data_IF_354990751954
#
_entry.id   IF_354990751954
#
_cell.length_a   1.000
_cell.length_b   1.000
_cell.length_c   1.000
_cell.angle_alpha   90.00
_cell.angle_beta   90.00
_cell.angle_gamma   90.00
#
_symmetry.space_group_name_H-M   'P 1'
#
loop_
_entity.id
_entity.type
_entity.pdbx_description
1 polymer ?
2 water ?
#
# COMPACT_ATOMS: atom_id res chain seq x y z
N UNK A 8 15.68 14.18 -13.55
CA UNK A 8 16.39 13.26 -12.58
C UNK A 8 15.53 13.06 -11.33
N UNK A 9 15.22 11.80 -10.95
CA UNK A 9 14.54 11.60 -9.67
C UNK A 9 15.46 12.02 -8.52
N UNK A 10 14.88 12.32 -7.37
CA UNK A 10 15.61 12.66 -6.19
C UNK A 10 15.96 11.37 -5.45
N UNK A 11 16.89 11.46 -4.51
CA UNK A 11 17.38 10.27 -3.83
C UNK A 11 16.73 10.15 -2.45
N UNK A 12 16.03 9.07 -2.18
CA UNK A 12 15.39 8.95 -0.86
C UNK A 12 16.42 8.96 0.29
N UNK A 13 16.12 9.77 1.31
CA UNK A 13 16.99 9.85 2.49
C UNK A 13 18.27 10.63 2.26
N UNK A 14 18.36 11.36 1.15
CA UNK A 14 19.54 12.18 0.91
C UNK A 14 19.71 13.12 2.11
N UNK A 15 20.87 13.06 2.80
CA UNK A 15 20.98 13.86 4.03
C UNK A 15 20.90 15.36 3.74
N UNK A 16 21.24 15.78 2.52
CA UNK A 16 21.23 17.21 2.21
C UNK A 16 19.80 17.77 2.14
N UNK A 17 18.82 16.88 2.02
CA UNK A 17 17.44 17.31 1.73
C UNK A 17 16.47 16.77 2.78
N UNK A 18 16.85 15.76 3.54
CA UNK A 18 15.90 15.07 4.38
C UNK A 18 15.50 15.96 5.58
N UNK A 19 14.21 16.21 5.80
CA UNK A 19 13.83 17.07 6.94
C UNK A 19 13.73 16.32 8.26
N UNK A 20 14.02 15.04 8.24
CA UNK A 20 13.87 14.23 9.45
C UNK A 20 12.47 13.67 9.62
N UNK A 21 12.08 13.37 10.85
CA UNK A 21 10.83 12.66 11.11
C UNK A 21 9.61 13.54 10.77
N UNK A 22 8.50 12.89 10.48
CA UNK A 22 7.21 13.56 10.28
C UNK A 22 6.45 12.95 9.11
N UNK A 23 5.18 13.36 8.98
CA UNK A 23 4.31 12.79 7.93
C UNK A 23 4.79 13.23 6.55
N UNK A 24 4.71 12.27 5.63
CA UNK A 24 5.00 12.51 4.24
C UNK A 24 3.68 12.43 3.47
N UNK A 25 3.58 13.19 2.40
CA UNK A 25 2.50 13.08 1.44
C UNK A 25 3.07 12.44 0.18
N UNK A 26 2.33 11.51 -0.45
CA UNK A 26 2.79 10.93 -1.67
C UNK A 26 1.75 11.07 -2.75
N UNK A 27 2.17 11.38 -3.98
CA UNK A 27 1.27 11.84 -5.00
C UNK A 27 1.55 11.08 -6.30
N UNK A 28 0.48 10.59 -6.94
CA UNK A 28 0.55 9.90 -8.27
C UNK A 28 -0.23 10.77 -9.24
N UNK A 29 0.43 11.29 -10.27
CA UNK A 29 -0.19 12.29 -11.12
C UNK A 29 -0.76 11.60 -12.36
N UNK A 30 -2.09 11.46 -12.40
CA UNK A 30 -2.79 10.89 -13.55
C UNK A 30 -3.24 11.99 -14.52
N UNK A 31 -3.78 11.56 -15.64
CA UNK A 31 -4.30 12.46 -16.68
C UNK A 31 -5.40 13.35 -16.08
N UNK A 32 -6.30 12.74 -15.31
CA UNK A 32 -7.50 13.44 -14.84
C UNK A 32 -7.61 13.43 -13.31
N UNK A 33 -6.89 12.54 -12.64
CA UNK A 33 -7.01 12.40 -11.21
C UNK A 33 -5.62 12.19 -10.61
N UNK A 34 -5.50 12.65 -9.38
CA UNK A 34 -4.23 12.62 -8.67
C UNK A 34 -4.43 11.76 -7.41
N UNK A 35 -3.75 10.63 -7.31
CA UNK A 35 -3.91 9.82 -6.13
C UNK A 35 -3.02 10.36 -5.04
N UNK A 36 -3.49 10.33 -3.81
CA UNK A 36 -2.74 10.83 -2.71
C UNK A 36 -2.71 9.79 -1.59
N UNK A 37 -1.52 9.68 -1.00
CA UNK A 37 -1.26 8.86 0.14
C UNK A 37 -0.52 9.70 1.20
N UNK A 38 -0.50 9.22 2.43
CA UNK A 38 0.33 9.88 3.45
C UNK A 38 0.96 8.82 4.36
N UNK A 39 2.01 9.20 5.05
CA UNK A 39 2.65 8.32 6.01
C UNK A 39 2.18 8.67 7.44
N UNK A 40 2.55 7.78 8.34
CA UNK A 40 2.49 8.03 9.77
C UNK A 40 3.57 9.04 10.13
N UNK A 41 3.51 9.59 11.35
CA UNK A 41 4.51 10.58 11.76
C UNK A 41 5.96 10.10 11.78
N UNK A 42 6.17 8.79 11.96
CA UNK A 42 7.49 8.22 11.99
C UNK A 42 7.97 7.81 10.59
N UNK A 43 7.19 8.12 9.53
CA UNK A 43 7.59 7.93 8.12
C UNK A 43 8.00 6.48 7.81
N UNK A 44 7.13 5.56 8.15
CA UNK A 44 7.36 4.12 7.96
C UNK A 44 6.33 3.52 7.01
N UNK A 45 5.07 3.93 7.14
CA UNK A 45 3.94 3.24 6.50
C UNK A 45 3.08 4.23 5.73
N UNK A 46 2.82 3.92 4.45
CA UNK A 46 1.94 4.70 3.59
C UNK A 46 0.50 4.17 3.69
N UNK A 47 -0.46 5.12 3.76
CA UNK A 47 -1.87 4.87 3.80
C UNK A 47 -2.53 5.76 2.74
N UNK A 48 -3.53 5.24 2.04
CA UNK A 48 -4.20 6.02 1.01
C UNK A 48 -5.05 7.13 1.64
N UNK A 49 -5.11 8.32 1.04
CA UNK A 49 -5.86 9.41 1.62
C UNK A 49 -7.05 9.81 0.74
N UNK A 50 -6.79 10.14 -0.50
CA UNK A 50 -7.82 10.73 -1.30
C UNK A 50 -7.40 10.73 -2.76
N UNK A 51 -8.39 10.92 -3.60
CA UNK A 51 -8.15 11.13 -4.99
C UNK A 51 -8.60 12.55 -5.32
N UNK A 52 -7.68 13.36 -5.75
CA UNK A 52 -7.99 14.76 -6.05
C UNK A 52 -8.31 14.87 -7.53
N UNK A 53 -9.38 15.58 -7.86
CA UNK A 53 -9.72 15.85 -9.25
C UNK A 53 -8.72 16.84 -9.85
N UNK A 54 -8.14 16.46 -10.98
CA UNK A 54 -7.29 17.34 -11.69
C UNK A 54 -8.16 18.29 -12.56
N UNK A 55 -7.93 19.58 -12.47
CA UNK A 55 -8.72 20.55 -13.25
C UNK A 55 -7.75 21.52 -13.94
N UNK A 56 -8.17 22.04 -15.10
CA UNK A 56 -7.26 22.80 -15.98
C UNK A 56 -6.85 24.10 -15.27
N UNK A 57 -7.75 24.63 -14.45
CA UNK A 57 -7.56 25.89 -13.74
C UNK A 57 -6.69 25.73 -12.49
N UNK A 58 -6.30 24.50 -12.13
CA UNK A 58 -5.31 24.32 -11.08
C UNK A 58 -5.88 24.24 -9.68
N UNK A 59 -7.19 24.08 -9.52
CA UNK A 59 -7.78 23.92 -8.20
C UNK A 59 -7.19 22.69 -7.48
N UNK A 60 -6.70 21.72 -8.24
CA UNK A 60 -6.04 20.55 -7.61
C UNK A 60 -4.82 21.00 -6.80
N UNK A 61 -4.15 22.09 -7.22
CA UNK A 61 -2.95 22.55 -6.50
C UNK A 61 -3.38 23.16 -5.18
N UNK A 62 -4.53 23.82 -5.14
CA UNK A 62 -5.05 24.34 -3.89
C UNK A 62 -5.37 23.18 -2.94
N UNK A 63 -6.00 22.11 -3.41
CA UNK A 63 -6.35 21.00 -2.52
C UNK A 63 -5.09 20.27 -2.02
N UNK A 64 -4.14 20.05 -2.92
CA UNK A 64 -2.89 19.38 -2.55
C UNK A 64 -2.13 20.17 -1.46
N UNK A 65 -2.09 21.48 -1.58
CA UNK A 65 -1.44 22.33 -0.56
C UNK A 65 -2.24 22.33 0.75
N UNK A 66 -3.58 22.35 0.67
CA UNK A 66 -4.41 22.22 1.85
C UNK A 66 -4.11 20.89 2.55
N UNK A 67 -3.96 19.80 1.81
CA UNK A 67 -3.67 18.46 2.39
C UNK A 67 -2.32 18.42 3.10
N UNK A 68 -1.31 19.02 2.48
CA UNK A 68 -0.02 19.13 3.12
C UNK A 68 -0.17 19.89 4.47
N UNK A 69 -0.92 20.96 4.48
CA UNK A 69 -1.11 21.74 5.68
C UNK A 69 -1.88 20.93 6.74
N UNK A 70 -3.02 20.36 6.36
CA UNK A 70 -3.90 19.52 7.17
C UNK A 70 -3.08 18.40 7.83
N UNK A 71 -2.21 17.72 7.07
CA UNK A 71 -1.46 16.56 7.60
C UNK A 71 -0.14 17.01 8.25
N UNK A 72 0.18 18.30 8.25
CA UNK A 72 1.48 18.80 8.73
C UNK A 72 2.63 18.01 8.09
N UNK A 73 2.59 17.89 6.79
CA UNK A 73 3.58 17.11 6.10
C UNK A 73 4.91 17.81 6.16
N UNK A 74 5.99 17.07 6.37
CA UNK A 74 7.34 17.63 6.37
C UNK A 74 8.01 17.43 5.00
N UNK A 75 7.47 16.55 4.18
CA UNK A 75 8.08 16.23 2.88
C UNK A 75 6.94 15.76 1.97
N UNK A 76 6.94 16.19 0.72
CA UNK A 76 5.95 15.75 -0.29
C UNK A 76 6.68 15.02 -1.42
N UNK A 77 6.20 13.82 -1.76
CA UNK A 77 6.81 12.95 -2.76
C UNK A 77 5.87 12.82 -3.95
N UNK A 78 6.38 13.10 -5.15
CA UNK A 78 5.63 12.96 -6.39
C UNK A 78 6.26 11.87 -7.25
N UNK A 79 5.45 10.93 -7.76
CA UNK A 79 5.91 9.90 -8.65
C UNK A 79 6.49 10.50 -9.89
N UNK A 80 7.69 10.07 -10.30
CA UNK A 80 8.25 10.52 -11.58
C UNK A 80 8.26 9.34 -12.57
N UNK A 81 7.37 9.37 -13.53
CA UNK A 81 7.41 8.29 -14.52
C UNK A 81 8.62 8.42 -15.44
N UNK A 82 8.89 7.37 -16.19
CA UNK A 82 10.03 7.34 -17.08
C UNK A 82 9.78 8.38 -18.20
N UNK A 83 10.83 9.00 -18.76
CA UNK A 83 10.65 10.05 -19.82
C UNK A 83 9.85 9.53 -21.04
N UNK A 84 10.14 8.36 -21.60
CA UNK A 84 9.25 7.80 -22.64
C UNK A 84 8.03 7.17 -21.96
N UNK A 85 6.83 7.77 -22.11
CA UNK A 85 5.59 7.22 -21.50
N UNK A 91 3.21 11.25 -18.71
CA UNK A 91 4.53 11.83 -19.08
C UNK A 91 5.30 12.30 -17.84
N UNK A 92 6.61 12.10 -17.80
CA UNK A 92 7.47 12.78 -16.81
C UNK A 92 7.15 14.29 -16.75
N UNK A 93 6.90 14.88 -17.93
CA UNK A 93 6.78 16.31 -18.04
C UNK A 93 5.64 16.83 -17.16
N UNK A 94 4.51 16.14 -17.18
CA UNK A 94 3.37 16.55 -16.40
C UNK A 94 3.64 16.45 -14.89
N UNK A 95 4.31 15.36 -14.48
CA UNK A 95 4.65 15.15 -13.08
C UNK A 95 5.58 16.26 -12.59
N UNK A 96 6.60 16.58 -13.39
CA UNK A 96 7.55 17.61 -13.04
C UNK A 96 6.85 18.97 -12.89
N UNK A 97 5.96 19.28 -13.81
CA UNK A 97 5.22 20.55 -13.78
C UNK A 97 4.32 20.65 -12.55
N UNK A 98 3.67 19.57 -12.18
CA UNK A 98 2.91 19.58 -10.92
C UNK A 98 3.87 19.67 -9.72
N UNK A 99 4.94 18.87 -9.72
CA UNK A 99 5.84 18.94 -8.58
C UNK A 99 6.39 20.37 -8.37
N UNK A 100 6.78 21.02 -9.45
CA UNK A 100 7.36 22.39 -9.37
C UNK A 100 6.30 23.39 -8.88
N UNK A 101 5.10 23.34 -9.45
CA UNK A 101 3.98 24.25 -9.03
C UNK A 101 3.64 24.03 -7.55
N UNK A 102 3.63 22.76 -7.12
CA UNK A 102 3.34 22.44 -5.74
C UNK A 102 4.49 22.89 -4.84
N UNK A 103 5.74 22.68 -5.26
CA UNK A 103 6.87 23.08 -4.47
C UNK A 103 6.76 24.58 -4.13
N UNK A 104 6.38 25.37 -5.10
CA UNK A 104 6.27 26.84 -4.83
C UNK A 104 5.14 27.07 -3.82
N UNK A 105 4.10 26.29 -3.92
CA UNK A 105 2.93 26.57 -3.11
C UNK A 105 3.15 26.10 -1.68
N UNK A 106 3.87 25.00 -1.45
CA UNK A 106 3.97 24.49 -0.08
C UNK A 106 5.30 24.91 0.60
N UNK A 107 6.19 25.63 -0.09
CA UNK A 107 7.48 26.05 0.49
C UNK A 107 7.21 26.61 1.91
N UNK A 108 8.06 26.34 2.88
CA UNK A 108 9.32 25.66 2.72
C UNK A 108 9.27 24.13 2.73
N UNK A 109 8.08 23.52 2.74
CA UNK A 109 8.05 22.08 2.67
C UNK A 109 8.62 21.62 1.32
N UNK A 110 9.62 20.75 1.35
CA UNK A 110 10.22 20.25 0.16
C UNK A 110 9.34 19.23 -0.59
N UNK A 111 9.46 19.30 -1.91
CA UNK A 111 8.82 18.39 -2.84
C UNK A 111 9.91 17.62 -3.60
N UNK A 112 9.84 16.30 -3.57
CA UNK A 112 10.87 15.43 -4.09
C UNK A 112 10.22 14.55 -5.16
N UNK A 113 11.02 14.17 -6.16
CA UNK A 113 10.56 13.25 -7.24
C UNK A 113 11.06 11.84 -6.96
N UNK A 114 10.13 10.90 -6.83
CA UNK A 114 10.41 9.51 -6.54
C UNK A 114 10.50 8.77 -7.87
N UNK A 115 11.53 7.96 -8.06
CA UNK A 115 11.68 7.24 -9.35
C UNK A 115 10.67 6.10 -9.45
N UNK A 116 9.70 6.17 -10.36
CA UNK A 116 8.69 5.10 -10.46
C UNK A 116 9.35 3.76 -10.84
N UNK A 117 10.53 3.83 -11.43
CA UNK A 117 11.17 2.58 -11.93
C UNK A 117 11.64 1.70 -10.79
N UNK A 118 11.68 2.20 -9.55
CA UNK A 118 12.09 1.36 -8.45
C UNK A 118 10.92 0.52 -7.95
N UNK A 119 9.71 0.71 -8.50
CA UNK A 119 8.47 0.02 -8.12
C UNK A 119 7.92 -0.69 -9.37
N UNK A 120 6.80 -1.42 -9.24
CA UNK A 120 6.06 -1.97 -10.36
C UNK A 120 4.79 -1.15 -10.58
N UNK A 121 4.84 0.10 -10.15
CA UNK A 121 3.64 0.92 -10.20
C UNK A 121 3.12 1.08 -11.63
N UNK A 122 3.99 1.22 -12.64
CA UNK A 122 3.52 1.50 -13.97
C UNK A 122 2.74 0.26 -14.47
N UNK A 123 3.29 -0.92 -14.26
CA UNK A 123 2.59 -2.18 -14.58
C UNK A 123 1.26 -2.29 -13.83
N UNK A 124 1.27 -2.01 -12.52
CA UNK A 124 0.08 -2.12 -11.70
C UNK A 124 -1.03 -1.21 -12.25
N UNK A 125 -0.70 0.03 -12.56
CA UNK A 125 -1.69 1.00 -13.09
C UNK A 125 -2.27 0.44 -14.39
N UNK A 126 -1.44 -0.10 -15.22
CA UNK A 126 -1.88 -0.63 -16.51
C UNK A 126 -2.82 -1.83 -16.27
N UNK A 127 -2.54 -2.66 -15.24
CA UNK A 127 -3.44 -3.79 -14.89
C UNK A 127 -4.82 -3.29 -14.38
N UNK A 128 -4.84 -2.24 -13.58
CA UNK A 128 -6.10 -1.71 -13.01
C UNK A 128 -6.93 -1.06 -14.11
N UNK A 129 -6.27 -0.42 -15.04
CA UNK A 129 -6.95 0.22 -16.15
C UNK A 129 -7.81 -0.82 -16.87
N UNK A 130 -7.21 -1.92 -17.28
CA UNK A 130 -7.88 -3.02 -17.98
C UNK A 130 -8.94 -3.72 -17.08
N UNK A 131 -8.75 -3.69 -15.78
CA UNK A 131 -9.67 -4.36 -14.86
C UNK A 131 -10.80 -3.45 -14.39
N UNK A 132 -10.52 -2.16 -14.22
CA UNK A 132 -11.40 -1.25 -13.45
C UNK A 132 -12.51 -0.70 -14.36
N UNK A 134 -15.53 0.61 -13.65
CA UNK A 134 -16.54 1.32 -12.88
C UNK A 134 -15.93 2.66 -12.49
N UNK A 135 -16.72 3.74 -12.55
CA UNK A 135 -16.13 5.09 -12.51
C UNK A 135 -15.60 5.40 -11.10
N UNK A 136 -16.39 5.05 -10.08
CA UNK A 136 -16.08 5.35 -8.68
C UNK A 136 -14.78 4.62 -8.29
N UNK A 137 -14.69 3.39 -8.78
CA UNK A 137 -13.59 2.49 -8.53
C UNK A 137 -12.32 3.05 -9.18
N UNK A 138 -12.39 3.35 -10.48
CA UNK A 138 -11.32 4.10 -11.20
C UNK A 138 -10.78 5.27 -10.35
N UNK A 139 -11.68 6.02 -9.72
CA UNK A 139 -11.28 7.15 -8.84
C UNK A 139 -10.42 6.67 -7.66
N UNK A 140 -11.02 5.87 -6.80
CA UNK A 140 -10.37 5.47 -5.57
C UNK A 140 -9.08 4.67 -5.85
N UNK A 141 -9.02 3.95 -6.97
CA UNK A 141 -7.89 3.00 -7.13
C UNK A 141 -6.60 3.75 -7.43
N UNK A 142 -6.69 5.02 -7.81
CA UNK A 142 -5.52 5.85 -8.02
C UNK A 142 -4.75 6.03 -6.71
N UNK A 143 -5.41 5.87 -5.60
CA UNK A 143 -4.68 5.96 -4.33
C UNK A 143 -3.74 4.75 -4.17
N UNK A 144 -4.02 3.63 -4.82
CA UNK A 144 -3.14 2.45 -4.63
C UNK A 144 -1.74 2.74 -5.21
N UNK A 145 -1.66 3.50 -6.31
CA UNK A 145 -0.37 3.92 -6.92
C UNK A 145 0.38 4.88 -6.00
N UNK A 146 -0.36 5.81 -5.43
CA UNK A 146 0.23 6.74 -4.49
C UNK A 146 0.84 6.02 -3.29
N UNK A 147 0.15 5.01 -2.78
CA UNK A 147 0.64 4.26 -1.65
C UNK A 147 1.96 3.56 -2.04
N UNK A 148 1.98 2.94 -3.19
CA UNK A 148 3.06 2.15 -3.66
C UNK A 148 4.31 3.03 -3.88
N UNK A 149 4.12 4.19 -4.52
CA UNK A 149 5.23 5.13 -4.76
C UNK A 149 5.72 5.67 -3.41
N UNK A 150 4.80 6.05 -2.54
CA UNK A 150 5.22 6.61 -1.24
C UNK A 150 5.94 5.55 -0.39
N UNK A 151 5.41 4.32 -0.37
CA UNK A 151 6.01 3.25 0.41
C UNK A 151 7.45 2.97 -0.06
N UNK A 152 7.68 2.95 -1.35
CA UNK A 152 9.00 2.82 -1.96
C UNK A 152 9.92 3.91 -1.43
N UNK A 153 9.48 5.15 -1.53
CA UNK A 153 10.28 6.24 -1.01
C UNK A 153 10.61 6.00 0.47
N UNK A 154 9.62 5.60 1.28
CA UNK A 154 9.86 5.50 2.73
C UNK A 154 10.83 4.35 3.00
N UNK A 155 10.64 3.27 2.28
CA UNK A 155 11.49 2.08 2.41
C UNK A 155 12.95 2.39 2.04
N UNK A 156 13.12 3.02 0.88
CA UNK A 156 14.44 3.40 0.38
C UNK A 156 15.10 4.38 1.35
N UNK A 157 14.33 5.32 1.89
CA UNK A 157 14.86 6.32 2.82
C UNK A 157 15.44 5.63 4.08
N UNK A 158 14.66 4.79 4.73
CA UNK A 158 15.13 4.13 5.95
C UNK A 158 16.36 3.28 5.64
N UNK A 159 16.39 2.66 4.46
CA UNK A 159 17.50 1.79 4.06
C UNK A 159 18.77 2.63 3.92
N UNK A 160 18.65 3.75 3.22
CA UNK A 160 19.74 4.72 3.06
C UNK A 160 20.23 5.25 4.41
N UNK A 161 19.33 5.49 5.36
CA UNK A 161 19.72 6.06 6.63
C UNK A 161 20.42 5.02 7.51
N UNK A 162 20.11 3.75 7.39
CA UNK A 162 20.66 2.71 8.24
C UNK A 162 22.17 2.53 7.97
N UNK B 8 -0.77 -24.97 -2.86
CA UNK B 8 -1.09 -24.13 -4.08
C UNK B 8 -1.82 -22.86 -3.65
N UNK B 9 -1.42 -21.68 -4.18
CA UNK B 9 -2.21 -20.46 -3.90
C UNK B 9 -3.59 -20.51 -4.57
N UNK B 10 -4.49 -19.73 -4.04
CA UNK B 10 -5.85 -19.67 -4.58
C UNK B 10 -5.87 -18.65 -5.72
N UNK B 11 -6.90 -18.72 -6.54
CA UNK B 11 -6.93 -17.94 -7.73
C UNK B 11 -7.86 -16.74 -7.51
N UNK B 12 -7.35 -15.51 -7.58
CA UNK B 12 -8.27 -14.41 -7.32
C UNK B 12 -9.36 -14.33 -8.40
N UNK B 13 -10.59 -14.09 -7.96
CA UNK B 13 -11.67 -13.89 -8.88
C UNK B 13 -12.15 -15.21 -9.45
N UNK B 14 -11.69 -16.32 -8.87
CA UNK B 14 -12.21 -17.63 -9.26
C UNK B 14 -13.74 -17.59 -9.12
N UNK B 15 -14.47 -17.66 -10.25
CA UNK B 15 -15.93 -17.58 -10.20
C UNK B 15 -16.58 -18.69 -9.36
N UNK B 16 -15.81 -19.75 -9.08
CA UNK B 16 -16.27 -20.90 -8.31
C UNK B 16 -16.28 -20.60 -6.82
N UNK B 17 -15.54 -19.59 -6.38
CA UNK B 17 -15.43 -19.35 -4.97
C UNK B 17 -15.68 -17.88 -4.63
N UNK B 18 -15.78 -16.98 -5.61
CA UNK B 18 -15.81 -15.57 -5.30
C UNK B 18 -17.14 -15.21 -4.59
N UNK B 19 -17.10 -14.36 -3.56
CA UNK B 19 -18.37 -14.12 -2.87
C UNK B 19 -19.06 -12.82 -3.29
N UNK B 20 -18.56 -12.21 -4.36
CA UNK B 20 -19.04 -10.95 -4.79
C UNK B 20 -18.50 -9.82 -3.93
N UNK B 21 -19.38 -8.87 -3.65
CA UNK B 21 -18.99 -7.58 -3.13
C UNK B 21 -18.73 -7.68 -1.62
N UNK B 22 -17.89 -6.80 -1.13
CA UNK B 22 -17.64 -6.74 0.31
C UNK B 22 -16.17 -6.55 0.63
N UNK B 23 -15.90 -6.23 1.88
CA UNK B 23 -14.56 -5.89 2.30
C UNK B 23 -13.72 -7.17 2.39
N UNK B 24 -12.46 -7.11 1.97
CA UNK B 24 -11.52 -8.20 2.16
C UNK B 24 -10.56 -7.79 3.26
N UNK B 25 -10.22 -8.74 4.13
CA UNK B 25 -9.13 -8.57 5.07
C UNK B 25 -7.88 -9.18 4.44
N UNK B 26 -6.74 -8.53 4.59
CA UNK B 26 -5.46 -9.09 4.12
C UNK B 26 -4.46 -9.27 5.25
N UNK B 27 -3.70 -10.35 5.19
CA UNK B 27 -2.87 -10.74 6.30
C UNK B 27 -1.49 -11.16 5.80
N UNK B 28 -0.46 -10.58 6.39
CA UNK B 28 0.95 -10.94 6.19
C UNK B 28 1.49 -11.59 7.47
N UNK B 29 1.87 -12.85 7.35
CA UNK B 29 2.29 -13.65 8.50
C UNK B 29 3.81 -13.54 8.72
N UNK B 30 4.18 -12.76 9.72
CA UNK B 30 5.52 -12.73 10.22
C UNK B 30 5.74 -13.74 11.33
N UNK B 31 7.01 -13.85 11.72
CA UNK B 31 7.48 -14.79 12.75
C UNK B 31 7.01 -14.33 14.13
N UNK B 32 7.09 -13.02 14.40
CA UNK B 32 6.68 -12.46 15.70
C UNK B 32 5.43 -11.58 15.58
N UNK B 33 5.09 -11.09 14.37
CA UNK B 33 4.08 -10.06 14.18
C UNK B 33 3.28 -10.35 12.91
N UNK B 34 2.00 -10.00 12.90
CA UNK B 34 1.16 -10.21 11.70
C UNK B 34 0.64 -8.84 11.25
N UNK B 35 0.92 -8.50 10.01
CA UNK B 35 0.37 -7.23 9.50
C UNK B 35 -1.02 -7.43 8.94
N UNK B 36 -1.86 -6.43 9.14
CA UNK B 36 -3.21 -6.56 8.65
C UNK B 36 -3.60 -5.33 7.87
N UNK B 37 -4.32 -5.60 6.79
CA UNK B 37 -4.89 -4.61 5.95
C UNK B 37 -6.33 -4.96 5.63
N UNK B 38 -7.07 -4.00 5.07
CA UNK B 38 -8.43 -4.30 4.65
C UNK B 38 -8.80 -3.47 3.41
N UNK B 39 -9.79 -3.95 2.66
CA UNK B 39 -10.29 -3.22 1.52
C UNK B 39 -11.54 -2.42 1.91
N UNK B 40 -11.91 -1.53 0.98
CA UNK B 40 -13.22 -0.89 0.96
C UNK B 40 -14.26 -1.95 0.59
N UNK B 41 -15.57 -1.66 0.78
CA UNK B 41 -16.64 -2.62 0.48
C UNK B 41 -16.70 -3.07 -0.99
N UNK B 42 -16.18 -2.27 -1.90
CA UNK B 42 -16.20 -2.62 -3.34
C UNK B 42 -14.94 -3.40 -3.73
N UNK B 43 -14.05 -3.67 -2.79
CA UNK B 43 -12.86 -4.51 -3.00
C UNK B 43 -11.95 -3.92 -4.08
N UNK B 44 -11.64 -2.64 -3.93
CA UNK B 44 -10.83 -1.88 -4.89
C UNK B 44 -9.44 -1.59 -4.30
N UNK B 45 -9.44 -1.10 -3.05
CA UNK B 45 -8.29 -0.40 -2.47
C UNK B 45 -7.99 -0.95 -1.07
N UNK B 46 -6.72 -1.40 -0.91
CA UNK B 46 -6.19 -1.88 0.35
C UNK B 46 -5.63 -0.72 1.19
N UNK B 47 -6.05 -0.70 2.45
CA UNK B 47 -5.59 0.27 3.49
C UNK B 47 -5.04 -0.52 4.70
N UNK B 48 -3.98 -0.03 5.35
CA UNK B 48 -3.45 -0.69 6.55
C UNK B 48 -4.46 -0.62 7.72
N UNK B 49 -4.51 -1.66 8.55
CA UNK B 49 -5.38 -1.72 9.73
C UNK B 49 -4.51 -1.70 10.99
N UNK B 50 -3.69 -2.73 11.19
CA UNK B 50 -2.96 -2.77 12.42
C UNK B 50 -1.97 -3.92 12.35
N UNK B 51 -1.07 -3.93 13.31
CA UNK B 51 -0.15 -5.04 13.49
C UNK B 51 -0.61 -5.82 14.72
N UNK B 52 -0.74 -7.14 14.57
CA UNK B 52 -1.12 -8.04 15.62
C UNK B 52 0.11 -8.82 16.11
N UNK B 53 0.40 -8.74 17.42
CA UNK B 53 1.49 -9.53 18.00
C UNK B 53 1.11 -11.01 17.97
N UNK B 54 1.99 -11.83 17.48
CA UNK B 54 1.82 -13.26 17.51
C UNK B 54 2.15 -13.74 18.93
N UNK B 55 1.56 -14.84 19.38
CA UNK B 55 1.93 -15.41 20.69
C UNK B 55 1.59 -16.89 20.70
N UNK B 56 2.34 -17.65 21.51
CA UNK B 56 2.19 -19.10 21.59
C UNK B 56 0.75 -19.43 21.97
N UNK B 57 0.11 -18.62 22.80
CA UNK B 57 -1.22 -18.95 23.35
C UNK B 57 -2.34 -18.77 22.31
N UNK B 58 -2.02 -18.22 21.13
CA UNK B 58 -2.95 -18.14 19.99
C UNK B 58 -3.82 -16.89 20.05
N UNK B 59 -3.48 -15.96 20.90
CA UNK B 59 -4.25 -14.73 21.07
C UNK B 59 -4.35 -13.97 19.74
N UNK B 60 -3.36 -14.12 18.88
CA UNK B 60 -3.35 -13.37 17.63
C UNK B 60 -4.47 -13.86 16.72
N UNK B 61 -4.83 -15.15 16.87
CA UNK B 61 -5.86 -15.75 16.02
C UNK B 61 -7.21 -15.17 16.42
N UNK B 62 -7.34 -14.93 17.72
CA UNK B 62 -8.57 -14.34 18.25
C UNK B 62 -8.70 -12.90 17.71
N UNK B 63 -7.60 -12.14 17.71
CA UNK B 63 -7.67 -10.72 17.25
C UNK B 63 -7.96 -10.64 15.74
N UNK B 64 -7.38 -11.56 14.97
CA UNK B 64 -7.61 -11.56 13.49
C UNK B 64 -9.09 -11.87 13.19
N UNK B 65 -9.64 -12.85 13.94
CA UNK B 65 -11.09 -13.17 13.79
C UNK B 65 -11.96 -11.98 14.19
N UNK B 66 -11.55 -11.27 15.23
CA UNK B 66 -12.21 -10.08 15.71
C UNK B 66 -12.28 -9.02 14.60
N UNK B 67 -11.17 -8.85 13.89
CA UNK B 67 -11.09 -7.86 12.79
C UNK B 67 -11.98 -8.27 11.62
N UNK B 68 -11.98 -9.55 11.31
CA UNK B 68 -12.78 -10.05 10.23
C UNK B 68 -14.27 -9.76 10.51
N UNK B 69 -14.70 -9.97 11.74
CA UNK B 69 -16.10 -9.71 12.14
C UNK B 69 -16.39 -8.20 12.14
N UNK B 70 -15.60 -7.44 12.85
CA UNK B 70 -15.77 -6.01 12.92
C UNK B 70 -15.78 -5.34 11.53
N UNK B 71 -14.87 -5.73 10.63
CA UNK B 71 -14.81 -5.10 9.29
C UNK B 71 -15.72 -5.82 8.29
N UNK B 72 -16.46 -6.82 8.74
CA UNK B 72 -17.44 -7.51 7.93
C UNK B 72 -16.78 -8.03 6.64
N UNK B 73 -15.63 -8.67 6.84
CA UNK B 73 -14.92 -9.29 5.77
C UNK B 73 -15.78 -10.38 5.14
N UNK B 74 -15.86 -10.39 3.80
CA UNK B 74 -16.55 -11.46 3.08
C UNK B 74 -15.53 -12.50 2.63
N UNK B 75 -14.24 -12.18 2.86
CA UNK B 75 -13.11 -12.96 2.43
C UNK B 75 -11.85 -12.50 3.19
N UNK B 76 -11.03 -13.48 3.59
CA UNK B 76 -9.83 -13.20 4.26
C UNK B 76 -8.66 -13.76 3.42
N UNK B 77 -7.71 -12.92 3.13
CA UNK B 77 -6.59 -13.18 2.21
C UNK B 77 -5.29 -13.30 3.01
N UNK B 78 -4.62 -14.46 2.95
CA UNK B 78 -3.38 -14.67 3.65
C UNK B 78 -2.26 -14.81 2.62
N UNK B 79 -1.20 -13.99 2.79
CA UNK B 79 0.04 -14.08 1.99
C UNK B 79 0.65 -15.48 2.05
N UNK B 80 0.87 -16.14 0.89
CA UNK B 80 1.52 -17.46 0.82
C UNK B 80 2.92 -17.29 0.19
N UNK B 81 3.93 -17.30 1.01
CA UNK B 81 5.27 -17.31 0.51
C UNK B 81 5.65 -18.63 -0.16
N UNK B 82 6.81 -18.61 -0.76
CA UNK B 82 7.36 -19.77 -1.43
C UNK B 82 7.57 -20.94 -0.45
N UNK B 83 7.59 -22.19 -0.94
CA UNK B 83 7.79 -23.33 0.02
C UNK B 83 9.21 -23.34 0.62
N UNK B 84 10.22 -22.87 -0.09
CA UNK B 84 11.57 -22.69 0.50
C UNK B 84 11.61 -21.32 1.20
N UNK B 85 12.06 -21.27 2.47
CA UNK B 85 12.15 -19.99 3.21
N UNK B 90 10.53 -16.59 6.24
CA UNK B 90 9.13 -16.80 5.86
C UNK B 90 8.99 -18.13 5.11
N UNK B 91 8.01 -18.93 5.53
CA UNK B 91 7.78 -20.28 4.98
C UNK B 91 6.30 -20.45 4.62
N UNK B 92 6.05 -21.20 3.57
CA UNK B 92 4.69 -21.52 3.19
C UNK B 92 3.96 -22.19 4.37
N UNK B 93 4.65 -23.08 5.09
CA UNK B 93 3.96 -23.92 6.08
C UNK B 93 3.40 -23.06 7.22
N UNK B 94 4.07 -21.98 7.57
CA UNK B 94 3.64 -21.11 8.65
C UNK B 94 2.33 -20.41 8.27
N UNK B 95 2.31 -19.89 7.04
CA UNK B 95 1.18 -19.17 6.52
C UNK B 95 -0.01 -20.12 6.34
N UNK B 96 0.28 -21.33 5.86
CA UNK B 96 -0.76 -22.32 5.66
C UNK B 96 -1.40 -22.64 7.01
N UNK B 97 -0.56 -22.89 8.03
CA UNK B 97 -1.06 -23.27 9.31
C UNK B 97 -1.94 -22.15 9.88
N UNK B 98 -1.50 -20.91 9.77
CA UNK B 98 -2.29 -19.83 10.29
C UNK B 98 -3.61 -19.73 9.52
N UNK B 99 -3.57 -19.91 8.20
CA UNK B 99 -4.74 -19.81 7.37
C UNK B 99 -5.78 -20.86 7.79
N UNK B 100 -5.31 -22.08 8.01
CA UNK B 100 -6.21 -23.15 8.38
C UNK B 100 -6.83 -22.84 9.75
N UNK B 101 -6.01 -22.41 10.70
CA UNK B 101 -6.51 -22.11 12.07
C UNK B 101 -7.48 -20.93 12.03
N UNK B 102 -7.15 -19.94 11.21
CA UNK B 102 -8.04 -18.81 11.09
C UNK B 102 -9.36 -19.25 10.43
N UNK B 103 -9.30 -20.16 9.46
CA UNK B 103 -10.50 -20.52 8.74
C UNK B 103 -11.53 -21.13 9.71
N UNK B 104 -11.09 -21.98 10.64
CA UNK B 104 -12.00 -22.59 11.66
C UNK B 104 -12.69 -21.49 12.50
N UNK B 105 -12.06 -20.33 12.68
CA UNK B 105 -12.62 -19.31 13.56
C UNK B 105 -13.49 -18.28 12.83
N UNK B 106 -13.32 -18.10 11.52
CA UNK B 106 -14.09 -17.05 10.84
C UNK B 106 -15.18 -17.68 9.97
N UNK B 107 -15.29 -19.02 10.00
CA UNK B 107 -16.34 -19.75 9.24
C UNK B 107 -17.67 -19.06 9.48
N UNK B 108 -18.46 -18.86 8.43
CA UNK B 108 -18.21 -19.38 7.09
C UNK B 108 -17.35 -18.49 6.16
N UNK B 109 -16.71 -17.43 6.68
CA UNK B 109 -15.97 -16.56 5.83
C UNK B 109 -14.81 -17.35 5.22
N UNK B 110 -14.70 -17.38 3.90
CA UNK B 110 -13.59 -18.12 3.34
C UNK B 110 -12.21 -17.45 3.49
N UNK B 111 -11.19 -18.29 3.72
CA UNK B 111 -9.80 -17.85 3.85
C UNK B 111 -9.02 -18.34 2.62
N UNK B 112 -8.39 -17.44 1.91
CA UNK B 112 -7.73 -17.73 0.65
C UNK B 112 -6.24 -17.41 0.80
N UNK B 113 -5.42 -18.09 -0.01
CA UNK B 113 -3.97 -17.91 -0.01
C UNK B 113 -3.56 -17.19 -1.29
N UNK B 114 -2.97 -16.01 -1.12
CA UNK B 114 -2.54 -15.15 -2.21
C UNK B 114 -1.08 -15.46 -2.54
N UNK B 115 -0.75 -15.65 -3.82
CA UNK B 115 0.63 -16.00 -4.17
C UNK B 115 1.53 -14.76 -4.01
N UNK B 116 2.45 -14.79 -3.06
CA UNK B 116 3.39 -13.66 -2.84
C UNK B 116 4.33 -13.49 -4.04
N UNK B 117 4.49 -14.52 -4.86
CA UNK B 117 5.38 -14.42 -6.04
C UNK B 117 4.82 -13.48 -7.11
N UNK B 118 3.56 -13.11 -7.07
CA UNK B 118 3.06 -12.17 -8.07
C UNK B 118 3.34 -10.72 -7.65
N UNK B 119 4.04 -10.53 -6.55
CA UNK B 119 4.39 -9.20 -6.04
C UNK B 119 5.88 -9.13 -5.71
N UNK B 120 6.35 -7.98 -5.24
CA UNK B 120 7.73 -7.88 -4.76
C UNK B 120 7.75 -7.83 -3.23
N UNK B 121 6.69 -8.37 -2.60
CA UNK B 121 6.56 -8.28 -1.16
C UNK B 121 7.76 -8.91 -0.46
N UNK B 122 8.30 -10.01 -0.98
CA UNK B 122 9.37 -10.68 -0.28
C UNK B 122 10.62 -9.78 -0.24
N UNK B 123 10.95 -9.17 -1.39
CA UNK B 123 12.06 -8.25 -1.49
C UNK B 123 11.81 -7.04 -0.56
N UNK B 124 10.62 -6.48 -0.66
CA UNK B 124 10.32 -5.28 0.11
C UNK B 124 10.47 -5.54 1.62
N UNK B 125 9.95 -6.68 2.12
CA UNK B 125 10.06 -7.01 3.57
C UNK B 125 11.53 -7.16 3.96
N UNK B 126 12.33 -7.78 3.10
CA UNK B 126 13.75 -7.94 3.41
C UNK B 126 14.39 -6.58 3.55
N UNK B 127 13.99 -5.65 2.67
CA UNK B 127 14.56 -4.32 2.68
C UNK B 127 14.14 -3.55 3.95
N UNK B 128 12.91 -3.74 4.37
CA UNK B 128 12.45 -3.06 5.56
C UNK B 128 13.16 -3.61 6.79
N UNK B 129 13.36 -4.92 6.84
CA UNK B 129 13.98 -5.58 7.98
C UNK B 129 15.40 -5.06 8.12
N UNK B 130 16.10 -5.02 6.99
CA UNK B 130 17.47 -4.57 6.96
C UNK B 130 17.57 -3.14 7.52
N UNK B 131 16.56 -2.30 7.24
CA UNK B 131 16.56 -0.87 7.59
C UNK B 131 16.01 -0.57 8.99
N UNK B 132 15.32 -1.52 9.63
CA UNK B 132 14.67 -1.29 10.96
C UNK B 132 15.78 -0.93 11.97
N UNK B 133 15.68 0.19 12.63
CA UNK B 133 16.65 0.57 13.68
C UNK B 133 15.91 1.13 14.90
N UNK B 134 14.63 0.79 15.05
CA UNK B 134 13.82 1.40 16.10
C UNK B 134 12.52 0.60 16.26
N UNK B 135 12.03 0.59 17.48
CA UNK B 135 10.82 -0.17 17.82
C UNK B 135 9.59 0.43 17.12
N UNK B 136 9.57 1.76 16.95
CA UNK B 136 8.48 2.49 16.26
C UNK B 136 8.29 1.93 14.83
N UNK B 137 9.39 1.61 14.16
CA UNK B 137 9.37 1.12 12.80
C UNK B 137 8.83 -0.32 12.83
N UNK B 138 9.40 -1.13 13.73
CA UNK B 138 9.12 -2.56 13.79
C UNK B 138 7.63 -2.79 14.11
N UNK B 139 6.98 -1.88 14.83
CA UNK B 139 5.55 -2.02 15.12
C UNK B 139 4.74 -2.06 13.82
N UNK B 140 4.78 -0.98 13.04
CA UNK B 140 3.75 -0.78 12.03
C UNK B 140 4.19 -1.30 10.66
N UNK B 141 5.45 -1.69 10.49
CA UNK B 141 6.04 -1.88 9.16
C UNK B 141 5.39 -3.08 8.45
N UNK B 142 4.98 -4.07 9.24
CA UNK B 142 4.35 -5.28 8.72
C UNK B 142 3.02 -4.97 8.01
N UNK B 143 2.40 -3.82 8.29
CA UNK B 143 1.16 -3.50 7.59
C UNK B 143 1.42 -3.18 6.11
N UNK B 144 2.62 -2.75 5.79
CA UNK B 144 2.96 -2.40 4.41
C UNK B 144 2.88 -3.64 3.53
N UNK B 145 3.42 -4.77 4.00
CA UNK B 145 3.36 -6.06 3.24
C UNK B 145 1.90 -6.50 3.13
N UNK B 146 1.13 -6.32 4.19
CA UNK B 146 -0.30 -6.73 4.16
C UNK B 146 -1.05 -5.92 3.09
N UNK B 147 -0.77 -4.61 3.03
CA UNK B 147 -1.40 -3.79 2.00
C UNK B 147 -1.00 -4.29 0.60
N UNK B 148 0.28 -4.58 0.36
CA UNK B 148 0.80 -4.98 -0.93
C UNK B 148 0.17 -6.29 -1.40
N UNK B 149 0.12 -7.27 -0.51
CA UNK B 149 -0.42 -8.60 -0.84
C UNK B 149 -1.93 -8.46 -1.11
N UNK B 150 -2.63 -7.70 -0.25
CA UNK B 150 -4.04 -7.55 -0.43
C UNK B 150 -4.32 -6.79 -1.72
N UNK B 151 -3.57 -5.70 -2.00
CA UNK B 151 -3.82 -4.96 -3.22
C UNK B 151 -3.58 -5.88 -4.43
N UNK B 152 -2.62 -6.80 -4.35
CA UNK B 152 -2.36 -7.74 -5.45
C UNK B 152 -3.59 -8.63 -5.69
N UNK B 153 -4.12 -9.17 -4.62
CA UNK B 153 -5.33 -9.98 -4.68
C UNK B 153 -6.46 -9.18 -5.36
N UNK B 154 -6.65 -7.95 -4.93
CA UNK B 154 -7.75 -7.11 -5.45
C UNK B 154 -7.57 -6.80 -6.96
N UNK B 155 -6.35 -6.41 -7.34
CA UNK B 155 -5.98 -6.07 -8.74
C UNK B 155 -6.22 -7.31 -9.65
N UNK B 156 -5.73 -8.44 -9.17
CA UNK B 156 -5.82 -9.69 -9.95
C UNK B 156 -7.28 -10.12 -10.12
N UNK B 157 -8.05 -9.99 -9.04
CA UNK B 157 -9.48 -10.31 -8.98
C UNK B 157 -10.24 -9.48 -10.02
N UNK B 158 -10.03 -8.18 -9.99
CA UNK B 158 -10.73 -7.27 -10.89
C UNK B 158 -10.39 -7.63 -12.35
N UNK B 159 -9.11 -7.91 -12.61
CA UNK B 159 -8.68 -8.20 -13.97
C UNK B 159 -9.22 -9.58 -14.39
N UNK B 160 -9.18 -10.55 -13.48
CA UNK B 160 -9.76 -11.86 -13.82
C UNK B 160 -11.23 -11.69 -14.20
N UNK B 161 -11.97 -10.87 -13.47
CA UNK B 161 -13.40 -10.77 -13.70
C UNK B 161 -13.71 -9.93 -14.95
N UNK B 162 -12.80 -9.08 -15.42
CA UNK B 162 -13.08 -8.17 -16.55
C UNK B 162 -13.13 -8.96 -17.87
#
# INVERSE_FOLDING_TARGET
>A
MVPAQHRPPDRPGDPAHDPGRGRRLGIDVGAARIGVACSDPDAILATPVETVRRDRSGKHLRRLAALAAELEAVEVIVGLPRTLADRIGRSAQDAIELAEALARRVSPTPVRLADERLTTVSAQRSLRQAGVRASEQRAVIDQAAAVAILQSWLDERLAAMAGTQEGSDA
>B
MVPAQHRPPDRPGDPAHDPGRGRRLGIDVGAARIGVACSDPDAILATPVETVRRDRSGKHLRRLAALAAELEAVEVIVGLPRTLADRIGRSAQDAIELAEALARRVSPTPVRLADERLTTVSAQRSLRQAGVRASEQRAVIDQAAAVAILQSWLDERLAAMAGTQEGSDA
#
